data_IF_095756764883
#
_entry.id   IF_095756764883
#
_cell.length_a   1.000
_cell.length_b   1.000
_cell.length_c   1.000
_cell.angle_alpha   90.00
_cell.angle_beta   90.00
_cell.angle_gamma   90.00
#
_symmetry.space_group_name_H-M   'P 1'
#
loop_
_entity.id
_entity.type
_entity.pdbx_description
1 polymer ?
#
# COMPACT_ATOMS: atom_id res chain seq x y z
N UNK A 1 -2.20 3.52 -0.66
CA UNK A 1 -1.55 4.86 -0.86
C UNK A 1 -0.46 4.99 -1.58
N UNK A 2 0.62 4.87 -1.96
CA UNK A 2 1.58 4.95 -3.24
C UNK A 2 2.92 3.85 -2.23
N UNK A 3 3.32 3.31 -3.11
CA UNK A 3 4.88 2.89 -3.07
C UNK A 3 5.88 4.05 -3.70
N UNK A 4 6.69 4.53 -3.19
CA UNK A 4 7.75 4.76 -4.00
C UNK A 4 9.65 4.76 -3.93
N UNK A 5 10.29 4.43 -4.72
CA UNK A 5 11.94 4.23 -4.32
C UNK A 5 12.53 5.16 -4.84
N UNK A 6 13.50 5.97 -4.19
CA UNK A 6 13.89 7.14 -4.42
C UNK A 6 15.80 6.93 -4.25
N UNK A 7 16.59 6.83 -5.25
CA UNK A 7 17.78 7.03 -4.94
C UNK A 7 18.34 7.97 -6.01
N UNK A 8 20.27 8.17 -5.51
CA UNK A 8 20.52 8.95 -6.56
C UNK A 8 21.46 8.03 -8.10
N UNK A 9 21.74 8.41 -9.37
CA UNK A 9 22.03 7.36 -9.89
C UNK A 9 23.58 7.09 -9.42
N UNK A 10 24.23 6.18 -10.13
CA UNK A 10 25.48 5.75 -9.43
C UNK A 10 26.63 6.35 -9.48
N UNK A 11 27.46 6.41 -8.34
CA UNK A 11 28.45 7.71 -8.05
C UNK A 11 28.13 8.74 -7.67
N UNK A 12 26.77 8.88 -7.33
CA UNK A 12 26.64 10.15 -6.37
C UNK A 12 26.02 9.82 -5.13
N UNK A 13 25.62 10.77 -4.37
CA UNK A 13 25.75 10.83 -2.96
C UNK A 13 23.83 12.24 -3.21
N UNK A 14 22.91 11.77 -1.84
CA UNK A 14 21.85 12.61 -2.32
C UNK A 14 21.42 13.15 -0.26
N UNK A 15 21.24 14.03 -0.33
CA UNK A 15 20.22 14.10 0.80
C UNK A 15 18.94 14.58 0.63
N UNK A 16 18.11 13.86 1.45
CA UNK A 16 16.83 13.41 1.61
C UNK A 16 16.40 14.22 2.66
N UNK A 17 15.04 15.40 3.04
CA UNK A 17 14.43 15.94 3.94
C UNK A 17 12.96 15.51 3.65
N UNK A 18 12.63 14.71 4.95
CA UNK A 18 11.27 13.97 5.08
C UNK A 18 10.59 14.93 5.60
N UNK A 19 9.46 15.26 5.50
CA UNK A 19 8.45 16.07 6.58
C UNK A 19 7.15 15.77 5.95
N UNK A 20 7.09 14.18 6.32
CA UNK A 20 5.58 13.39 6.06
C UNK A 20 5.10 12.94 7.65
N UNK A 21 3.81 13.14 7.46
CA UNK A 21 3.01 12.88 8.67
C UNK A 21 2.11 12.11 8.24
N UNK A 22 1.44 11.18 9.30
CA UNK A 22 0.72 9.99 9.30
C UNK A 22 1.77 8.50 9.85
N UNK A 23 2.90 8.95 9.91
CA UNK A 23 4.00 7.96 10.19
C UNK A 23 3.23 7.31 11.64
N UNK A 24 2.62 8.11 12.87
CA UNK A 24 2.44 7.42 13.99
C UNK A 24 1.16 7.53 14.06
N UNK A 25 -0.14 8.37 13.33
CA UNK A 25 -1.04 8.70 13.30
C UNK A 25 -1.87 7.96 11.98
N UNK A 26 -2.13 7.50 11.51
CA UNK A 26 -2.89 7.15 10.32
C UNK A 26 -4.15 7.49 9.70
N UNK A 27 -4.78 7.63 8.79
CA UNK A 27 -6.14 8.09 8.39
C UNK A 27 -7.45 7.01 8.99
N UNK A 28 -7.98 7.58 10.23
CA UNK A 28 -8.61 6.56 10.84
C UNK A 28 -10.06 6.56 9.69
N UNK A 29 -10.39 5.70 10.19
CA UNK A 29 -11.75 4.98 9.74
C UNK A 29 -12.92 6.04 10.25
N UNK A 30 -13.90 5.95 10.14
CA UNK A 30 -15.19 6.26 9.86
C UNK A 30 -16.89 5.20 10.24
N UNK A 31 -17.39 4.94 10.73
CA UNK A 31 -18.57 4.29 10.60
C UNK A 31 -19.12 3.01 10.48
N UNK A 32 -17.66 2.45 11.24
CA UNK A 32 -16.97 0.63 10.96
C UNK A 32 -15.93 0.35 10.07
N UNK A 33 -15.43 1.88 9.44
CA UNK A 33 -14.08 1.59 8.58
C UNK A 33 -12.98 1.73 9.25
N UNK A 34 -12.20 0.76 8.75
CA UNK A 34 -11.18 0.36 9.11
C UNK A 34 -9.71 1.62 9.23
N UNK A 35 -8.52 2.01 9.88
CA UNK A 35 -7.53 2.85 9.39
C UNK A 35 -6.90 2.40 8.34
N UNK A 36 -6.45 3.60 7.29
CA UNK A 36 -5.31 3.83 6.32
C UNK A 36 -4.23 2.79 6.28
N UNK A 37 -3.50 2.37 5.73
CA UNK A 37 -2.00 2.56 5.82
C UNK A 37 -0.99 3.70 6.36
N UNK A 38 -0.06 3.20 7.36
CA UNK A 38 0.58 4.45 7.66
C UNK A 38 1.80 4.84 6.86
N UNK A 39 2.32 5.89 7.12
CA UNK A 39 3.78 6.08 6.12
C UNK A 39 4.65 5.49 6.86
N UNK A 40 5.07 4.94 6.03
CA UNK A 40 7.01 3.89 6.49
C UNK A 40 7.31 4.57 5.72
N UNK A 41 9.37 5.07 6.03
CA UNK A 41 10.18 5.35 5.80
C UNK A 41 11.63 4.11 6.22
N UNK A 42 12.07 3.19 4.79
CA UNK A 42 13.30 2.86 5.01
C UNK A 42 14.17 2.56 3.81
N UNK A 43 15.64 2.49 4.61
CA UNK A 43 16.54 2.32 3.72
C UNK A 43 16.16 0.68 2.71
N UNK A 44 16.91 0.93 1.41
CA UNK A 44 16.75 -0.36 1.02
C UNK A 44 17.39 -1.21 1.41
N UNK A 45 18.34 -1.50 2.34
CA UNK A 45 18.83 -2.85 3.61
C UNK A 45 17.85 -2.87 4.47
N UNK A 46 16.63 -2.03 4.70
CA UNK A 46 15.39 -2.21 5.57
C UNK A 46 15.52 -1.29 6.97
N UNK A 47 16.77 -0.43 7.02
CA UNK A 47 17.05 0.41 8.47
C UNK A 47 15.68 1.90 7.95
N UNK A 48 14.70 1.15 9.44
CA UNK A 48 14.13 2.64 9.53
C UNK A 48 14.34 3.65 9.61
N UNK A 49 13.94 4.47 8.90
CA UNK A 49 13.83 6.11 9.22
C UNK A 49 12.74 6.68 9.85
N UNK A 50 13.00 7.98 10.14
CA UNK A 50 12.46 8.84 10.96
C UNK A 50 11.07 9.20 9.78
N UNK A 51 9.95 10.08 9.54
CA UNK A 51 9.69 10.85 8.72
C UNK A 51 9.60 12.17 8.39
N UNK A 52 10.32 12.56 10.27
CA UNK A 52 11.08 13.89 10.08
C UNK A 52 12.29 14.04 9.75
N UNK A 53 13.07 15.34 9.57
CA UNK A 53 14.14 15.28 9.22
C UNK A 53 14.69 15.05 8.06
N UNK A 54 16.32 15.18 8.15
CA UNK A 54 17.63 14.96 7.01
C UNK A 54 17.98 13.72 7.10
N UNK A 55 18.15 13.28 6.22
CA UNK A 55 18.83 11.74 5.83
C UNK A 55 19.87 12.03 4.89
N UNK A 56 20.45 11.48 5.02
CA UNK A 56 22.11 11.39 3.71
C UNK A 56 22.17 9.96 3.37
N UNK A 57 22.42 9.97 2.32
CA UNK A 57 22.04 8.21 1.43
C UNK A 57 23.51 8.54 0.71
N UNK A 58 24.68 7.45 0.69
CA UNK A 58 25.86 7.44 0.24
C UNK A 58 25.46 6.77 -1.27
N UNK A 59 26.46 6.28 -2.09
CA UNK A 59 26.39 6.21 -3.57
C UNK A 59 25.56 4.60 -3.77
N UNK A 60 24.37 4.43 -4.28
CA UNK A 60 23.75 3.19 -4.41
C UNK A 60 22.81 2.83 -3.40
N UNK A 61 22.56 3.83 -2.24
CA UNK A 61 21.42 3.26 -1.56
C UNK A 61 20.36 4.03 -1.94
N UNK A 62 19.16 3.69 -1.40
CA UNK A 62 18.08 3.55 -1.41
C UNK A 62 17.09 4.07 -0.83
N UNK A 63 16.22 4.62 -0.83
CA UNK A 63 14.91 4.91 0.47
C UNK A 63 13.68 4.40 -0.51
N UNK A 64 13.01 3.33 0.74
CA UNK A 64 11.49 2.93 0.04
C UNK A 64 10.60 3.78 1.00
N UNK A 65 9.54 4.62 0.86
CA UNK A 65 8.42 5.24 0.87
C UNK A 65 7.34 4.48 0.54
N UNK A 66 6.88 4.40 1.83
CA UNK A 66 5.21 3.80 1.22
C UNK A 66 3.98 5.49 2.13
N UNK A 67 3.38 5.95 1.24
CA UNK A 67 2.31 6.60 1.18
C UNK A 67 1.63 6.57 1.92
N UNK A 68 0.43 7.29 2.70
CA UNK A 68 -0.06 6.53 3.70
C UNK A 68 -1.84 6.56 2.77
N UNK A 69 -2.69 5.33 3.37
CA UNK A 69 -3.77 5.26 2.36
C UNK A 69 -5.01 6.22 3.53
N UNK A 70 -5.97 6.49 2.53
CA UNK A 70 -7.17 6.76 3.01
C UNK A 70 -8.06 5.83 4.42
N UNK A 71 -8.61 6.60 4.93
CA UNK A 71 -9.21 5.82 6.10
C UNK A 71 -10.84 5.58 5.46
N UNK A 72 -11.07 4.07 5.77
CA UNK A 72 -12.13 3.22 5.38
C UNK A 72 -13.51 4.14 5.77
N UNK A 73 -14.94 3.84 5.31
CA UNK A 73 -15.74 4.33 5.77
C UNK A 73 -16.62 2.91 5.51
N UNK A 74 -17.73 2.68 6.28
CA UNK A 74 -18.83 1.53 6.42
C UNK A 74 -17.85 0.18 7.40
N UNK A 75 -18.82 -0.78 7.42
CA UNK A 75 -18.27 -2.12 7.84
C UNK A 75 -17.68 -2.55 6.11
N UNK A 76 -16.67 -3.25 6.50
CA UNK A 76 -15.27 -3.85 5.57
C UNK A 76 -16.95 -5.38 4.91
N UNK A 77 -17.46 -5.85 5.70
CA UNK A 77 -18.95 -6.82 5.46
C UNK A 77 -19.48 -6.66 4.27
N UNK A 78 -19.90 -5.45 4.32
CA UNK A 78 -21.26 -4.44 3.87
C UNK A 78 -20.62 -4.06 2.67
N UNK A 79 -19.14 -4.03 2.18
CA UNK A 79 -18.90 -3.49 1.03
C UNK A 79 -19.38 -4.27 -0.25
N UNK A 80 -19.71 -4.02 -1.28
CA UNK A 80 -20.52 -4.49 -2.47
C UNK A 80 -19.19 -6.02 -3.41
N UNK A 81 -19.56 -6.73 -3.60
CA UNK A 81 -18.74 -8.48 -3.96
C UNK A 81 -17.58 -7.73 -5.49
N UNK A 82 -18.67 -6.86 -6.21
CA UNK A 82 -18.16 -6.96 -7.47
C UNK A 82 -17.33 -5.72 -7.61
N UNK A 83 -16.88 -4.59 -6.37
CA UNK A 83 -16.51 -3.30 -6.32
C UNK A 83 -15.15 -4.34 -5.22
N UNK A 84 -14.66 -5.65 -4.83
CA UNK A 84 -14.08 -5.90 -3.76
C UNK A 84 -13.46 -7.13 -4.86
N UNK A 85 -13.61 -7.30 -5.91
CA UNK A 85 -13.78 -8.39 -7.53
C UNK A 85 -12.58 -7.05 -8.52
N UNK A 86 -13.01 -6.25 -8.29
CA UNK A 86 -12.41 -4.66 -9.49
C UNK A 86 -10.91 -4.93 -8.60
N UNK A 87 -11.26 -4.60 -6.89
CA UNK A 87 -10.04 -3.83 -6.29
C UNK A 87 -8.91 -5.15 -6.39
N UNK A 88 -9.50 -6.48 -6.22
CA UNK A 88 -8.35 -7.27 -6.68
C UNK A 88 -7.86 -7.30 -8.00
N UNK A 89 -8.46 -6.98 -8.92
CA UNK A 89 -8.16 -7.26 -10.52
C UNK A 89 -7.76 -6.29 -10.67
N UNK A 90 -7.95 -4.89 -9.80
CA UNK A 90 -6.49 -3.56 -10.55
C UNK A 90 -5.66 -3.80 -8.90
N UNK A 91 -5.16 -4.83 -8.14
CA UNK A 91 -4.33 -4.86 -7.67
C UNK A 91 -3.93 -3.92 -6.46
N UNK A 92 -5.44 -3.37 -6.22
CA UNK A 92 -5.48 -2.39 -4.82
C UNK A 92 -5.89 -3.03 -3.49
N UNK A 93 -6.29 -4.17 -3.13
CA UNK A 93 -6.25 -5.39 -2.48
C UNK A 93 -5.03 -6.79 -2.59
N UNK A 94 -4.70 -7.37 -2.01
CA UNK A 94 -4.13 -8.58 -2.42
C UNK A 94 -4.92 -9.70 -1.46
N UNK A 95 -4.82 -11.03 -2.05
CA UNK A 95 -5.40 -12.31 -1.65
C UNK A 95 -5.55 -12.42 -0.22
N UNK A 96 -4.86 -11.94 0.70
CA UNK A 96 -4.84 -12.19 1.85
C UNK A 96 -5.46 -11.13 2.42
N UNK A 97 -5.83 -9.93 1.75
CA UNK A 97 -7.05 -8.24 2.28
C UNK A 97 -8.44 -9.24 1.43
N UNK A 98 -8.45 -9.79 0.55
CA UNK A 98 -9.55 -10.27 0.11
C UNK A 98 -10.21 -10.84 0.74
N UNK A 99 -9.25 -12.72 1.56
CA UNK A 99 -9.91 -13.20 2.29
C UNK A 99 -10.24 -12.78 3.88
N UNK A 100 -9.15 -11.95 4.62
CA UNK A 100 -9.21 -11.92 5.91
C UNK A 100 -10.46 -10.53 6.42
N UNK A 101 -10.29 -9.82 5.40
CA UNK A 101 -11.25 -8.05 5.14
C UNK A 101 -12.22 -8.68 4.52
N UNK A 102 -12.43 -9.18 3.45
CA UNK A 102 -13.87 -9.43 3.26
C UNK A 102 -14.30 -10.75 2.94
N UNK A 103 -13.93 -11.53 3.56
CA UNK A 103 -14.45 -13.22 2.88
C UNK A 103 -14.23 -13.89 2.22
N UNK A 104 -13.79 -13.22 0.69
CA UNK A 104 -13.76 -13.72 0.16
C UNK A 104 -13.01 -15.57 -0.12
N UNK A 105 -13.59 -16.32 -0.90
CA UNK A 105 -12.96 -17.41 -0.44
C UNK A 105 -12.02 -18.14 -2.10
N UNK A 106 -11.46 -18.64 -1.71
CA UNK A 106 -9.92 -19.49 -2.67
C UNK A 106 -10.58 -19.30 -4.21
N UNK A 107 -11.62 -20.17 -4.32
CA UNK A 107 -12.46 -20.49 -5.61
C UNK A 107 -12.98 -19.14 -6.16
N UNK A 108 -13.57 -18.02 -5.70
CA UNK A 108 -14.08 -16.55 -6.44
C UNK A 108 -12.41 -15.97 -6.62
N UNK A 109 -11.34 -16.37 -5.71
CA UNK A 109 -9.72 -15.67 -6.44
C UNK A 109 -9.48 -16.15 -7.54
N UNK A 110 -9.49 -17.36 -7.43
CA UNK A 110 -8.83 -17.63 -8.69
C UNK A 110 -9.71 -18.12 -9.64
N UNK A 111 -10.80 -17.79 -9.72
CA UNK A 111 -11.68 -16.80 -11.07
C UNK A 111 -11.42 -15.84 -11.43
N UNK A 112 -11.42 -14.96 -10.64
CA UNK A 112 -10.97 -13.02 -10.63
C UNK A 112 -9.57 -13.24 -11.94
N UNK A 113 -8.48 -13.92 -11.28
CA UNK A 113 -7.16 -14.15 -11.22
C UNK A 113 -7.15 -14.89 -12.71
N UNK A 114 -8.11 -15.54 -13.40
CA UNK A 114 -8.03 -16.19 -14.09
C UNK A 114 -8.47 -15.38 -15.52
N UNK A 115 -9.52 -15.14 -14.56
CA UNK A 115 -10.21 -13.70 -15.64
C UNK A 115 -9.36 -12.96 -16.56
N UNK A 116 -8.75 -12.12 -14.97
CA UNK A 116 -7.34 -11.06 -15.43
C UNK A 116 -6.51 -11.45 -16.48
N UNK A 117 -5.86 -13.01 -16.22
CA UNK A 117 -5.02 -13.39 -17.24
C UNK A 117 -5.04 -13.71 -18.21
N UNK A 118 -6.53 -13.64 -19.07
CA UNK A 118 -6.83 -14.21 -20.15
C UNK A 118 -7.52 -12.37 -20.71
N UNK A 119 -7.05 -10.94 -19.76
CA UNK A 119 -7.93 -10.00 -20.43
C UNK A 119 -9.48 -9.66 -20.27
N UNK A 120 -9.79 -10.28 -19.51
CA UNK A 120 -11.68 -10.45 -19.46
C UNK A 120 -12.04 -9.68 -18.13
N UNK A 121 -12.50 -9.03 -17.99
CA UNK A 121 -13.47 -8.32 -17.42
C UNK A 121 -13.98 -9.41 -15.51
N UNK A 122 -13.87 -9.04 -14.28
CA UNK A 122 -14.18 -10.05 -13.56
C UNK A 122 -15.61 -10.00 -13.04
N UNK A 123 -16.26 -11.36 -13.17
CA UNK A 123 -17.50 -11.27 -12.96
C UNK A 123 -17.76 -11.53 -11.77
#
# INVERSE_FOLDING_TARGET
GQYMEIGAREGYEFEFFAMFDRVHHPARGRRGGKPGGATSLETSSGEKLSGKGKHSFSAGERVKLEFPGGGGYGEPDKRNADAIARDLAHSYITEEIAKHEYGMTDEIIIEIKTAIKNGEAPK
#
